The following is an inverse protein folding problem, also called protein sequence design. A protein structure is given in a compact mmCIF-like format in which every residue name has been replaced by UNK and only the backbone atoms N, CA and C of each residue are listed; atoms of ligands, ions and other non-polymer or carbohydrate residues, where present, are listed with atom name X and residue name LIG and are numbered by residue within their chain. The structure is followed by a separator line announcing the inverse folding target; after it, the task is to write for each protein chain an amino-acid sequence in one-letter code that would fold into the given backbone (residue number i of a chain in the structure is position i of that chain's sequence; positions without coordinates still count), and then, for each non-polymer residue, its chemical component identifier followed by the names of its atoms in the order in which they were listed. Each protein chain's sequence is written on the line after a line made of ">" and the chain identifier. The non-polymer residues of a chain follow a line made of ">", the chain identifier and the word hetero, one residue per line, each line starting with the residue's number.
data_IF_867004861121
#
_entry.id   IF_867004861121
#
_cell.length_a   1.000
_cell.length_b   1.000
_cell.length_c   1.000
_cell.angle_alpha   90.00
_cell.angle_beta   90.00
_cell.angle_gamma   90.00
#
_symmetry.space_group_name_H-M   'P 1'
#
loop_
_entity.id
_entity.type
_entity.pdbx_description
1 polymer ?
#
# COMPACT_ATOMS: atom_id res chain seq x y z
N UNK A 1 1.35 3.24 16.48
CA UNK A 1 0.88 1.94 16.08
C UNK A 1 1.74 0.85 15.68
N UNK A 2 2.26 -0.35 16.11
CA UNK A 2 2.68 -1.82 15.79
C UNK A 2 1.94 -1.59 14.27
N UNK A 3 2.75 -2.67 13.71
CA UNK A 3 2.06 -3.13 12.61
C UNK A 3 0.78 -4.46 12.29
N UNK A 4 1.20 -4.96 13.63
CA UNK A 4 -0.19 -5.75 13.86
C UNK A 4 -1.06 -5.06 14.24
N UNK A 5 -1.52 -3.97 14.76
CA UNK A 5 -2.80 -3.13 15.15
C UNK A 5 -3.42 -2.42 13.52
N UNK A 6 -2.21 -2.12 13.18
CA UNK A 6 -2.59 -1.83 11.07
C UNK A 6 -2.93 -2.92 11.10
N UNK A 7 -2.72 -4.33 11.05
CA UNK A 7 -3.10 -5.33 10.04
C UNK A 7 -4.75 -5.54 10.61
N UNK A 8 -4.79 -5.38 12.17
CA UNK A 8 -6.27 -6.25 12.42
C UNK A 8 -6.74 -4.73 12.17
N UNK A 9 -6.83 -3.76 12.30
CA UNK A 9 -7.59 -2.47 11.66
C UNK A 9 -8.20 -2.88 10.00
N UNK A 10 -7.30 -2.95 9.24
CA UNK A 10 -7.95 -4.16 7.77
C UNK A 10 -8.55 -4.80 7.82
N UNK A 11 -8.27 -5.93 8.62
CA UNK A 11 -9.39 -7.28 8.61
C UNK A 11 -10.51 -6.83 9.73
N UNK A 12 -10.81 -6.02 10.42
CA UNK A 12 -11.67 -4.90 11.11
C UNK A 12 -12.40 -4.62 10.36
N UNK A 13 -12.23 -3.58 9.46
CA UNK A 13 -13.07 -2.91 9.00
C UNK A 13 -13.39 -3.24 7.25
N UNK A 14 -12.81 -4.86 6.60
CA UNK A 14 -13.12 -5.04 5.47
C UNK A 14 -14.61 -5.42 5.04
N UNK A 15 -15.54 -5.10 4.49
CA UNK A 15 -16.63 -5.84 4.16
C UNK A 15 -16.95 -7.14 4.61
N UNK A 16 -17.96 -6.91 5.41
CA UNK A 16 -18.73 -7.97 6.11
C UNK A 16 -19.52 -9.11 5.35
N UNK A 17 -18.94 -9.31 4.23
CA UNK A 17 -19.49 -10.43 2.85
C UNK A 17 -19.19 -11.87 3.21
N UNK A 18 -18.82 -12.06 4.49
CA UNK A 18 -18.18 -13.27 4.22
C UNK A 18 -16.72 -14.12 4.09
N UNK A 19 -16.30 -13.04 2.92
CA UNK A 19 -15.43 -13.88 2.20
C UNK A 19 -13.84 -13.07 2.67
N UNK A 20 -14.15 -11.07 1.72
CA UNK A 20 -13.03 -10.42 2.15
C UNK A 20 -12.45 -9.88 3.01
N UNK A 21 -13.08 -10.17 5.06
CA UNK A 21 -11.70 -10.68 5.89
C UNK A 21 -10.96 -11.25 6.11
N UNK A 22 -11.16 -12.58 5.31
CA UNK A 22 -10.29 -13.62 5.23
C UNK A 22 -9.39 -13.39 3.96
N UNK A 23 -9.76 -12.79 2.95
CA UNK A 23 -9.04 -12.37 2.12
C UNK A 23 -7.83 -11.49 2.51
N UNK A 24 -8.16 -10.29 2.99
CA UNK A 24 -7.32 -9.31 3.93
C UNK A 24 -6.32 -10.21 4.93
N UNK A 25 -6.79 -10.91 5.67
CA UNK A 25 -6.15 -11.93 6.86
C UNK A 25 -5.29 -12.65 6.34
N UNK A 26 -5.58 -13.25 5.00
CA UNK A 26 -4.46 -14.23 4.04
C UNK A 26 -3.43 -13.38 3.42
N UNK A 27 -3.72 -12.17 2.93
CA UNK A 27 -2.69 -11.20 2.87
C UNK A 27 -1.59 -10.23 3.57
N UNK A 28 -2.89 -10.50 4.69
CA UNK A 28 -1.76 -9.18 5.63
C UNK A 28 -0.29 -9.61 6.15
N UNK A 29 0.17 -11.03 5.86
CA UNK A 29 1.79 -11.14 6.18
C UNK A 29 2.88 -10.51 4.25
N UNK A 30 2.43 -10.18 3.58
CA UNK A 30 2.43 -9.85 2.74
C UNK A 30 2.76 -8.47 2.95
N UNK A 31 1.76 -7.54 3.17
CA UNK A 31 1.77 -6.16 3.90
C UNK A 31 2.83 -5.95 5.08
N UNK A 32 2.62 -6.99 5.67
CA UNK A 32 4.06 -6.76 6.99
C UNK A 32 5.23 -6.77 6.71
N UNK A 33 5.40 -7.97 5.77
CA UNK A 33 6.79 -8.19 5.37
C UNK A 33 7.39 -7.31 4.16
N UNK A 34 6.23 -6.19 3.60
CA UNK A 34 6.82 -4.78 2.76
C UNK A 34 6.97 -4.01 3.77
N UNK A 35 6.02 -3.34 5.02
CA UNK A 35 5.90 -2.54 5.69
C UNK A 35 7.53 -2.35 6.49
N UNK A 36 7.33 -3.88 6.79
CA UNK A 36 9.44 -3.92 7.72
C UNK A 36 10.41 -3.82 6.81
N UNK A 37 10.27 -3.16 5.73
CA UNK A 37 11.17 -2.58 4.59
C UNK A 37 11.52 -1.28 4.89
N UNK A 38 10.41 -0.69 5.95
CA UNK A 38 10.18 0.88 6.10
C UNK A 38 10.48 1.43 7.17
N UNK A 39 10.79 2.28 7.58
CA UNK A 39 11.48 2.61 9.01
C UNK A 39 10.41 3.79 10.11
N UNK A 40 8.82 3.82 9.32
CA UNK A 40 7.77 4.23 9.77
C UNK A 40 6.77 3.35 9.70
N UNK A 41 6.13 3.61 10.71
CA UNK A 41 4.77 2.40 10.78
C UNK A 41 3.77 3.77 10.53
N UNK A 42 3.67 5.14 9.98
CA UNK A 42 3.08 6.17 9.60
C UNK A 42 3.70 6.78 8.81
N UNK A 43 2.95 7.19 7.42
CA UNK A 43 3.54 8.25 6.37
C UNK A 43 2.46 9.17 6.26
N UNK A 44 2.64 10.46 5.57
CA UNK A 44 2.26 11.66 5.26
C UNK A 44 1.76 11.25 3.78
N UNK A 45 0.31 11.22 3.37
CA UNK A 45 0.38 11.20 1.81
C UNK A 45 -0.45 12.55 1.46
N UNK A 46 -0.20 13.04 0.26
CA UNK A 46 -0.68 14.37 -0.17
C UNK A 46 -2.09 14.16 -0.98
N UNK A 47 -3.47 14.55 -0.33
CA UNK A 47 -4.90 14.18 -1.06
C UNK A 47 -5.41 15.05 -1.05
N UNK A 48 -6.11 15.51 -2.36
CA UNK A 48 -7.30 16.13 -2.98
C UNK A 48 -8.32 16.81 -1.79
N UNK A 49 -9.24 17.75 -2.05
CA UNK A 49 -10.53 17.51 -1.25
C UNK A 49 -11.43 16.55 -1.46
N UNK A 50 -11.48 15.95 -2.73
CA UNK A 50 -12.59 14.76 -3.47
C UNK A 50 -11.70 14.03 -2.44
N UNK A 51 -10.49 13.77 -1.98
CA UNK A 51 -10.05 12.07 -1.48
C UNK A 51 -8.92 11.51 -2.33
N UNK A 52 -9.15 12.24 -3.35
CA UNK A 52 -7.99 11.39 -4.08
C UNK A 52 -6.75 11.51 -3.80
N UNK A 53 -6.00 10.52 -4.04
CA UNK A 53 -4.30 10.45 -3.36
C UNK A 53 -3.46 11.29 -5.02
N UNK A 54 -2.76 12.09 -4.54
CA UNK A 54 -2.01 12.73 -5.35
C UNK A 54 -0.68 11.45 -6.00
N UNK A 55 -1.67 11.50 -7.52
CA UNK A 55 -0.33 11.14 -8.13
C UNK A 55 0.83 11.61 -9.19
N UNK A 56 1.92 11.69 -8.92
CA UNK A 56 2.50 12.54 -9.63
C UNK A 56 3.79 11.99 -10.91
N UNK A 57 4.46 12.46 -11.68
CA UNK A 57 5.24 11.53 -12.47
C UNK A 57 6.62 11.40 -11.89
N UNK A 58 6.90 10.55 -11.96
CA UNK A 58 8.23 10.28 -11.36
C UNK A 58 9.25 11.14 -12.55
N UNK A 59 10.02 12.57 -12.27
CA UNK A 59 11.19 13.20 -13.11
C UNK A 59 12.32 12.88 -12.47
N UNK A 60 13.01 11.96 -13.31
CA UNK A 60 14.24 11.60 -13.03
C UNK A 60 15.13 12.24 -14.12
N UNK A 61 15.74 13.10 -13.57
CA UNK A 61 16.56 13.81 -14.30
C UNK A 61 17.68 13.28 -15.38
N UNK A 62 18.11 12.21 -14.86
CA UNK A 62 18.86 11.41 -15.73
C UNK A 62 18.63 10.28 -16.87
N UNK A 63 17.23 10.14 -16.71
CA UNK A 63 16.12 9.13 -17.08
C UNK A 63 15.12 9.89 -17.97
N UNK A 64 14.98 11.24 -18.08
CA UNK A 64 13.78 11.55 -18.52
C UNK A 64 12.30 11.45 -19.29
N UNK A 65 12.99 10.07 -20.13
CA UNK A 65 12.08 9.30 -20.76
C UNK A 65 11.46 8.27 -20.27
N UNK A 66 11.43 8.35 -18.90
CA UNK A 66 10.69 6.85 -18.02
C UNK A 66 9.31 7.95 -17.34
N UNK A 67 8.16 7.59 -18.24
CA UNK A 67 7.32 8.03 -17.70
C UNK A 67 6.60 6.92 -16.94
N UNK A 68 6.85 7.10 -15.53
CA UNK A 68 6.30 6.44 -14.29
C UNK A 68 5.49 7.71 -13.45
N UNK A 69 4.46 7.13 -12.81
CA UNK A 69 3.51 7.91 -11.84
C UNK A 69 3.61 7.08 -10.54
N UNK A 70 4.22 8.03 -9.62
CA UNK A 70 4.05 7.94 -8.17
C UNK A 70 3.42 8.14 -7.28
N UNK A 71 3.48 8.17 -5.98
CA UNK A 71 2.90 8.63 -4.79
C UNK A 71 3.79 8.89 -3.72
N UNK A 72 3.85 9.86 -3.23
CA UNK A 72 4.99 10.23 -2.16
C UNK A 72 4.42 10.17 -1.01
N UNK A 73 5.22 9.28 0.00
CA UNK A 73 4.79 9.23 1.47
C UNK A 73 5.93 9.95 2.35
N UNK A 74 5.82 10.71 3.08
CA UNK A 74 6.27 11.66 3.84
C UNK A 74 6.74 11.40 5.22
N UNK A 75 7.80 11.06 6.01
CA UNK A 75 8.04 10.92 7.12
C UNK A 75 7.38 11.90 8.02
N UNK A 76 7.00 13.26 7.65
CA UNK A 76 6.76 14.16 8.37
C UNK A 76 5.61 15.25 7.48
N UNK A 77 4.71 15.81 8.30
CA UNK A 77 3.47 16.79 7.89
C UNK A 77 4.31 17.92 6.87
N UNK A 78 5.55 18.86 7.22
CA UNK A 78 6.06 19.28 7.31
C UNK A 78 7.16 19.25 5.64
N UNK A 79 7.60 18.11 5.41
CA UNK A 79 7.76 17.83 4.24
C UNK A 79 6.75 17.55 3.20
N UNK A 80 5.68 16.57 3.57
CA UNK A 80 4.48 16.23 2.97
C UNK A 80 3.78 18.18 2.57
N UNK A 81 3.85 19.17 2.87
CA UNK A 81 2.84 20.05 2.57
C UNK A 81 4.34 21.31 1.85
N UNK A 82 5.57 20.87 2.00
CA UNK A 82 6.74 21.76 1.82
C UNK A 82 7.19 21.27 -0.04
N UNK A 83 6.98 19.65 0.18
CA UNK A 83 7.06 19.27 -1.61
C UNK A 83 5.75 19.94 -2.50
N UNK A 84 4.74 20.48 -2.07
CA UNK A 84 3.66 20.90 -2.93
C UNK A 84 4.06 22.25 -3.42
N UNK A 85 4.14 21.77 -4.80
CA UNK A 85 4.93 23.20 -6.03
C UNK A 85 3.64 24.32 -5.64
N UNK A 86 4.36 25.25 -4.93
CA UNK A 86 3.27 26.69 -4.84
C UNK A 86 2.26 26.70 -6.17
N UNK A 87 2.71 26.44 -7.42
CA UNK A 87 1.76 26.80 -8.40
C UNK A 87 0.69 25.64 -9.03
N UNK A 88 0.45 24.97 -8.03
CA UNK A 88 -0.52 23.94 -7.68
C UNK A 88 -1.94 24.52 -7.37
N UNK A 89 -3.01 25.27 -8.69
CA UNK A 89 -4.11 25.93 -8.01
C UNK A 89 -4.97 24.85 -7.11
N UNK A 90 -4.69 23.37 -6.75
CA UNK A 90 -5.28 22.21 -6.11
C UNK A 90 -5.39 22.96 -4.54
N UNK A 91 -6.25 22.67 -4.39
CA UNK A 91 -6.24 22.60 -2.54
C UNK A 91 -5.61 20.86 -1.87
N UNK A 92 -4.89 20.93 -1.42
CA UNK A 92 -4.51 19.83 -0.96
C UNK A 92 -4.06 19.63 0.55
N UNK A 93 -4.39 18.31 0.96
CA UNK A 93 -4.22 18.29 2.36
C UNK A 93 -3.02 17.03 2.83
N UNK A 94 -2.42 17.39 3.67
CA UNK A 94 -1.44 16.02 4.07
C UNK A 94 -2.19 15.16 5.15
N UNK A 95 -2.16 13.87 4.84
CA UNK A 95 -2.95 13.00 5.63
C UNK A 95 -2.16 11.82 5.82
N UNK A 96 -1.92 11.63 7.18
CA UNK A 96 -1.36 10.44 8.03
C UNK A 96 -1.86 9.01 7.70
N UNK A 97 -1.43 8.33 7.53
CA UNK A 97 -2.07 7.25 6.92
C UNK A 97 -0.86 5.56 7.48
N UNK A 98 -1.66 4.79 8.30
CA UNK A 98 -0.60 3.50 8.87
C UNK A 98 -0.27 2.87 7.39
N UNK A 99 1.27 2.51 7.13
CA UNK A 99 1.86 1.96 6.51
C UNK A 99 1.47 0.97 5.64
N UNK A 100 0.95 0.22 6.15
CA UNK A 100 0.16 -1.02 5.79
C UNK A 100 -1.58 -0.75 4.74
N UNK A 101 -2.10 0.43 5.25
CA UNK A 101 -3.38 0.97 4.59
C UNK A 101 -2.60 1.36 3.18
N UNK A 102 -1.72 2.29 3.26
CA UNK A 102 -1.14 2.56 2.28
C UNK A 102 -0.91 1.39 1.06
N UNK A 103 -0.20 0.35 1.51
CA UNK A 103 0.34 -0.64 0.35
C UNK A 103 -0.69 -1.73 0.48
N UNK A 104 -2.05 -1.76 1.33
CA UNK A 104 -3.22 -2.17 0.76
C UNK A 104 -3.90 -1.49 -0.39
N UNK A 105 -4.48 0.01 -0.10
CA UNK A 105 -4.54 0.61 -1.13
C UNK A 105 -3.82 0.63 -2.32
N UNK A 106 -2.71 0.43 -2.65
CA UNK A 106 -2.19 0.36 -4.07
C UNK A 106 -2.59 -0.58 -4.51
N UNK A 107 -3.00 -1.90 -4.12
CA UNK A 107 -3.44 -3.21 -4.47
C UNK A 107 -4.95 -2.72 -5.11
N UNK A 108 -5.58 -2.01 -4.99
CA UNK A 108 -6.98 -1.27 -5.60
C UNK A 108 -6.51 -0.47 -6.65
N UNK A 109 -5.93 0.53 -6.51
CA UNK A 109 -5.24 1.76 -7.46
C UNK A 109 -4.77 1.05 -8.47
N UNK A 110 -5.18 1.73 -9.84
CA UNK A 110 -5.24 0.88 -11.25
C UNK A 110 -3.81 2.34 -11.96
N UNK A 111 -3.60 3.37 -11.46
CA UNK A 111 -2.68 3.95 -11.91
C UNK A 111 -1.10 4.54 -11.33
N UNK A 112 -0.93 4.06 -9.95
CA UNK A 112 0.97 4.87 -9.92
C UNK A 112 1.56 3.36 -9.85
N UNK A 113 2.67 3.53 -10.42
CA UNK A 113 3.60 2.36 -10.77
C UNK A 113 4.30 1.87 -9.57
N UNK A 114 4.45 3.04 -8.52
CA UNK A 114 5.43 3.11 -7.27
C UNK A 114 4.82 4.32 -6.12
N UNK A 115 4.54 3.36 -4.95
CA UNK A 115 4.67 4.26 -3.77
C UNK A 115 6.36 4.52 -3.68
N UNK A 116 6.73 6.22 -3.09
CA UNK A 116 7.95 6.46 -2.97
C UNK A 116 8.23 6.69 -1.43
N UNK A 117 8.76 5.98 -0.40
CA UNK A 117 8.87 6.69 0.83
C UNK A 117 9.71 7.64 1.32
N UNK A 118 9.56 8.61 1.70
CA UNK A 118 11.10 9.35 2.07
C UNK A 118 11.12 9.24 4.13
N UNK A 119 12.14 8.20 3.96
CA UNK A 119 12.27 7.68 5.46
C UNK A 119 12.95 8.49 6.57
N UNK A 120 13.86 9.88 6.02
CA UNK A 120 14.63 11.11 6.22
C UNK A 120 14.21 12.39 6.24
N UNK A 121 13.79 13.32 7.71
CA UNK A 121 12.82 14.68 7.16
C UNK A 121 14.21 15.48 6.28
N UNK A 122 13.50 16.41 5.60
CA UNK A 122 13.99 17.42 4.60
C UNK A 122 15.37 16.71 4.02
N UNK A 123 14.93 15.23 3.21
CA UNK A 123 15.59 14.26 2.30
C UNK A 123 14.90 13.96 1.31
N UNK A 124 14.66 15.01 0.11
CA UNK A 124 13.61 14.49 -0.69
C UNK A 124 14.46 14.00 -2.16
N UNK A 125 15.87 13.72 -2.01
CA UNK A 125 16.61 12.94 -2.44
C UNK A 125 17.14 11.34 -2.83
N UNK A 126 16.70 10.96 -1.75
CA UNK A 126 16.24 9.37 -1.27
C UNK A 126 15.09 9.20 -0.76
N UNK A 127 14.18 8.25 -1.27
CA UNK A 127 13.27 7.39 -0.91
C UNK A 127 13.62 6.03 -1.54
N UNK A 128 12.98 5.35 -0.65
CA UNK A 128 12.63 4.05 -0.43
C UNK A 128 11.62 3.91 -1.46
N UNK A 129 11.86 2.69 -2.52
CA UNK A 129 10.60 2.74 -3.76
C UNK A 129 9.90 1.11 -3.24
N UNK A 130 8.79 1.22 -3.76
CA UNK A 130 7.82 0.09 -4.12
C UNK A 130 7.25 0.06 -4.85
N UNK A 131 7.47 -1.12 -5.44
CA UNK A 131 7.06 -1.40 -7.13
C UNK A 131 5.42 -1.89 -6.45
N UNK A 132 3.88 -1.64 -7.92
CA UNK A 132 3.19 -1.94 -7.49
C UNK A 132 3.65 -3.22 -8.01
N UNK A 133 4.12 -3.72 -9.17
CA UNK A 133 3.99 -5.20 -9.42
C UNK A 133 5.17 -5.93 -8.73
N UNK A 134 5.44 -5.41 -7.27
CA UNK A 134 6.29 -6.03 -6.09
C UNK A 134 5.14 -6.28 -4.89
N UNK A 135 4.33 -5.19 -5.18
CA UNK A 135 3.23 -5.94 -3.89
C UNK A 135 2.58 -7.25 -4.91
N UNK A 136 1.61 -6.57 -5.69
CA UNK A 136 0.65 -7.54 -6.74
C UNK A 136 1.80 -8.74 -6.62
N UNK A 137 2.69 -9.19 -7.35
CA UNK A 137 3.74 -10.43 -6.99
C UNK A 137 3.44 -11.45 -5.77
N UNK A 138 4.07 -10.12 -4.23
CA UNK A 138 3.81 -11.28 -3.28
C UNK A 138 2.43 -11.15 -2.84
N UNK A 139 1.56 -10.40 -3.11
CA UNK A 139 0.26 -10.57 -2.52
C UNK A 139 -0.40 -12.09 -3.24
N UNK A 140 0.00 -12.46 -4.91
CA UNK A 140 -0.52 -13.34 -5.40
C UNK A 140 -0.21 -15.09 -4.56
N UNK A 141 0.97 -14.60 -4.22
CA UNK A 141 1.54 -15.95 -3.68
C UNK A 141 0.76 -16.46 -2.48
N UNK A 142 0.41 -15.51 -1.75
CA UNK A 142 -0.25 -15.48 -0.32
C UNK A 142 -1.61 -16.01 -0.69
N UNK A 143 -2.44 -15.86 -1.52
CA UNK A 143 -3.71 -15.47 -2.28
C UNK A 143 -3.40 -17.33 -2.97
N UNK A 144 -2.63 -17.78 -3.35
CA UNK A 144 -2.27 -19.38 -4.21
C UNK A 144 -2.36 -20.35 -2.83
N UNK A 145 -1.33 -19.97 -1.94
CA UNK A 145 -1.50 -21.03 -0.65
C UNK A 145 -2.69 -21.13 -0.18
N UNK A 146 -3.40 -19.46 0.16
CA UNK A 146 -4.54 -19.61 1.15
C UNK A 146 -6.06 -20.55 -0.27
N UNK A 147 -5.68 -20.15 -1.39
CA UNK A 147 -6.86 -21.00 -2.63
C UNK A 147 -6.59 -22.56 -1.99
N UNK A 148 -5.27 -22.73 -2.18
CA UNK A 148 -4.83 -24.23 -2.17
C UNK A 148 -5.00 -24.53 -0.68
N UNK A 149 -4.81 -23.95 0.49
CA UNK A 149 -5.45 -24.80 1.95
C UNK A 149 -7.24 -25.10 1.66
N UNK A 150 -8.03 -24.01 1.12
CA UNK A 150 -8.69 -24.04 0.90
C UNK A 150 -9.72 -25.30 0.37
N UNK A 151 -9.01 -25.90 -0.82
CA UNK A 151 -9.48 -26.67 -2.04
C UNK A 151 -8.77 -28.07 -0.86
N UNK A 152 -7.74 -27.99 -0.25
CA UNK A 152 -7.60 -29.36 0.56
C UNK A 152 -8.45 -30.14 1.43
N UNK A 153 -8.88 -28.30 2.24
CA UNK A 153 -10.13 -28.88 3.03
C UNK A 153 -11.61 -29.43 2.53
N UNK A 154 -11.83 -28.78 1.68
CA UNK A 154 -13.18 -29.38 0.68
C UNK A 154 -13.24 -30.77 0.40
N UNK A 155 -11.78 -31.32 0.15
CA UNK A 155 -11.59 -32.59 -0.48
C UNK A 155 -11.32 -33.45 0.62
N UNK A 156 -11.58 -33.39 1.94
CA UNK A 156 -11.36 -34.01 3.35
C UNK A 156 -12.84 -35.20 3.84
N UNK A 157 -13.94 -34.47 2.84
CA UNK A 157 -14.93 -35.67 2.63
C UNK A 157 -14.84 -36.95 2.34
N UNK A 158 -14.60 -38.15 2.97
CA UNK A 158 -14.48 -39.60 1.99
C UNK A 158 -15.78 -39.83 1.58
N UNK A 159 -15.69 -40.27 0.35
CA UNK A 159 -16.80 -40.78 0.09
C UNK A 159 -17.87 -41.64 0.41
N UNK A 160 -19.09 -41.34 0.70
CA UNK A 160 -19.88 -42.07 1.48
C UNK A 160 -19.70 -43.34 0.92
N UNK A 161 -19.55 -44.55 1.48
CA UNK A 161 -19.72 -45.76 1.17
C UNK A 161 -21.14 -46.28 1.44
N UNK A 162 -22.19 -46.22 0.72
CA UNK A 162 -23.64 -46.59 0.80
C UNK A 162 -23.96 -48.32 -0.02
#
# INVERSE_FOLDING_TARGET
>A
MNLDLQIQSLIDHAPQDGTTPQIVEAIAPALKLLAEQLEHPEYYILQTLDQSWVIQPFINVDQPQIKKRVIYAFSTVEDALSYTNPDADSQVLAIPLPVTHILFQMVVLEMPDSLCFFETPNNFQSATEIKRSEIQELIQVYLQDYQQRRQSKSRKIPPNIA
#
